data_IF_061040153336
#
_entry.id   IF_061040153336
#
_cell.length_a   1.000
_cell.length_b   1.000
_cell.length_c   1.000
_cell.angle_alpha   90.00
_cell.angle_beta   90.00
_cell.angle_gamma   90.00
#
_symmetry.space_group_name_H-M   'P 1'
#
loop_
_entity.id
_entity.type
_entity.pdbx_description
1 polymer ?
#
# COMPACT_ATOMS: atom_id res chain seq x y z
N UNK A 1 -1.34 3.74 14.72
CA UNK A 1 -0.93 4.36 13.58
C UNK A 1 -2.29 4.85 12.87
N UNK A 2 -2.41 6.49 12.80
CA UNK A 2 -3.56 7.13 12.44
C UNK A 2 -3.87 6.88 10.82
N UNK A 3 -4.78 6.92 10.46
CA UNK A 3 -5.56 6.76 9.34
C UNK A 3 -4.63 7.56 8.35
N UNK A 4 -4.63 9.21 8.70
CA UNK A 4 -4.53 9.90 8.22
C UNK A 4 -2.49 10.09 7.54
N UNK A 5 -2.03 8.99 8.77
CA UNK A 5 -0.78 9.33 8.42
C UNK A 5 -0.07 7.98 7.32
N UNK A 6 -0.94 7.66 7.01
CA UNK A 6 -1.59 6.39 5.01
C UNK A 6 -1.09 7.30 4.84
N UNK A 7 -1.86 8.18 4.35
CA UNK A 7 -1.94 9.41 3.31
C UNK A 7 -1.19 10.43 3.33
N UNK A 8 -0.38 10.82 4.72
CA UNK A 8 0.40 11.85 4.55
C UNK A 8 1.50 11.76 4.03
N UNK A 9 1.86 12.88 3.08
CA UNK A 9 3.42 12.85 2.05
C UNK A 9 4.51 12.41 3.07
N UNK A 10 5.88 12.04 2.80
CA UNK A 10 6.72 11.33 3.42
C UNK A 10 7.41 9.77 3.72
N UNK A 11 8.48 9.14 3.12
CA UNK A 11 9.27 8.49 3.41
C UNK A 11 8.98 7.41 4.49
N UNK A 12 8.73 7.40 5.61
CA UNK A 12 9.06 7.32 6.69
C UNK A 12 9.10 5.79 6.72
N UNK A 13 10.13 4.41 7.20
CA UNK A 13 9.96 2.96 6.64
C UNK A 13 8.48 2.50 7.20
N UNK A 14 7.93 3.36 8.20
CA UNK A 14 6.55 2.68 8.90
C UNK A 14 5.79 2.83 7.85
N UNK A 15 5.42 4.46 7.33
CA UNK A 15 4.55 4.93 6.28
C UNK A 15 4.66 3.99 5.05
N UNK A 16 5.94 3.78 5.18
CA UNK A 16 6.36 3.01 3.67
C UNK A 16 5.44 1.56 3.71
N UNK A 17 5.93 1.06 4.45
CA UNK A 17 5.48 -0.48 4.94
C UNK A 17 3.92 -0.57 4.87
N UNK A 18 3.29 0.14 5.62
CA UNK A 18 1.67 0.30 5.85
C UNK A 18 1.55 0.88 4.36
N UNK A 19 1.68 1.68 3.52
CA UNK A 19 1.52 1.82 1.99
C UNK A 19 1.30 1.07 1.13
N UNK A 20 2.41 0.01 1.21
CA UNK A 20 3.01 -1.09 0.13
C UNK A 20 1.96 -2.10 0.62
N UNK A 21 1.24 -2.81 1.59
CA UNK A 21 0.72 -3.23 2.86
C UNK A 21 -0.72 -3.34 1.95
N UNK A 22 -1.42 -2.14 1.99
CA UNK A 22 -2.32 -0.82 1.43
C UNK A 22 -2.34 -1.28 0.42
N UNK A 23 -1.80 -0.99 -0.94
CA UNK A 23 -1.78 -1.06 -2.37
C UNK A 23 -1.78 -2.54 -3.15
N UNK A 24 -1.51 -3.28 -2.14
CA UNK A 24 -0.94 -4.77 -2.00
C UNK A 24 -2.59 -5.23 -1.82
N UNK A 25 -3.15 -5.34 -0.22
CA UNK A 25 -4.57 -5.73 -0.80
C UNK A 25 -5.65 -4.72 -1.06
N UNK A 26 -5.67 -2.92 -1.63
CA UNK A 26 -6.37 -2.96 -2.19
C UNK A 26 -6.44 -3.28 -3.82
N UNK A 27 -5.39 -4.00 -4.28
CA UNK A 27 -5.70 -4.41 -5.48
C UNK A 27 -5.76 -5.41 -5.69
N UNK A 28 -4.99 -6.79 -4.85
CA UNK A 28 -5.34 -8.40 -4.88
C UNK A 28 -6.75 -8.09 -4.59
N UNK A 29 -7.53 -8.05 -3.46
CA UNK A 29 -8.72 -8.15 -2.55
C UNK A 29 -10.19 -7.64 -3.04
N UNK A 30 -9.50 -5.72 -2.99
CA UNK A 30 -10.68 -4.95 -3.10
C UNK A 30 -10.62 -4.42 -4.94
N UNK A 31 -9.82 -5.11 -5.35
CA UNK A 31 -9.28 -5.20 -7.20
C UNK A 31 -10.02 -3.46 -7.59
N UNK A 32 -9.09 -2.88 -6.68
CA UNK A 32 -8.66 -1.36 -7.17
C UNK A 32 -7.49 -0.82 -8.05
N UNK A 33 -7.44 0.31 -8.92
CA UNK A 33 -7.11 0.13 -10.48
C UNK A 33 -5.40 0.88 -9.77
N UNK A 34 -4.66 0.72 -9.66
CA UNK A 34 -3.37 1.45 -9.99
C UNK A 34 -3.57 2.96 -10.25
N UNK A 35 -4.59 3.16 -11.19
CA UNK A 35 -4.63 4.81 -11.49
C UNK A 35 -5.13 5.21 -10.08
N UNK A 36 -6.58 4.53 -9.65
CA UNK A 36 -7.38 5.22 -8.39
C UNK A 36 -6.40 5.30 -7.19
N UNK A 37 -5.77 4.39 -6.71
CA UNK A 37 -4.40 3.97 -5.98
C UNK A 37 -3.56 5.54 -5.98
N UNK A 38 -3.10 5.22 -7.39
CA UNK A 38 -1.93 6.73 -7.19
C UNK A 38 -2.44 7.90 -7.14
N UNK A 39 -3.90 8.18 -7.59
CA UNK A 39 -4.44 9.45 -7.31
C UNK A 39 -5.17 9.48 -5.46
N UNK A 40 -5.40 8.53 -5.17
CA UNK A 40 -5.59 8.50 -3.64
C UNK A 40 -4.38 9.02 -3.04
N UNK A 41 -3.21 8.30 -2.99
CA UNK A 41 -1.88 8.08 -2.46
C UNK A 41 -0.92 9.54 -2.63
N UNK A 42 -1.57 9.84 -3.86
CA UNK A 42 -0.62 11.08 -4.18
C UNK A 42 0.84 10.66 -4.66
N UNK A 43 0.81 9.49 -5.56
CA UNK A 43 2.00 8.75 -5.76
C UNK A 43 1.86 8.40 -7.65
N UNK A 44 3.06 8.17 -7.90
CA UNK A 44 2.71 7.83 -9.64
C UNK A 44 2.27 6.36 -9.72
N UNK A 45 1.58 6.25 -10.63
CA UNK A 45 1.26 4.66 -10.61
C UNK A 45 2.29 3.62 -10.80
N UNK A 46 3.55 4.19 -11.01
CA UNK A 46 4.83 3.30 -11.49
C UNK A 46 5.13 2.96 -9.59
N UNK A 47 5.08 4.02 -8.75
CA UNK A 47 4.89 4.31 -7.34
C UNK A 47 4.19 3.11 -6.52
N UNK A 48 2.85 3.13 -7.24
CA UNK A 48 1.54 2.36 -6.62
C UNK A 48 2.34 1.03 -6.84
N UNK A 49 2.95 0.49 -8.23
CA UNK A 49 3.14 -0.94 -8.55
C UNK A 49 4.27 -1.66 -7.38
N UNK A 50 5.43 -0.20 -7.49
CA UNK A 50 6.84 -1.11 -6.85
C UNK A 50 5.85 -0.94 -5.26
N UNK A 51 4.97 -0.47 -4.78
CA UNK A 51 4.31 -0.25 -3.26
C UNK A 51 4.27 -1.83 -3.21
N UNK A 52 3.17 -2.20 -4.29
CA UNK A 52 2.15 -3.80 -4.18
C UNK A 52 3.62 -4.56 -3.77
N UNK A 53 4.72 -4.78 -4.78
CA UNK A 53 5.38 -5.84 -4.85
C UNK A 53 6.16 -6.37 -3.65
N UNK A 54 6.42 -4.83 -3.05
CA UNK A 54 7.26 -4.50 -1.66
C UNK A 54 5.76 -5.00 -0.62
N UNK A 55 4.42 -4.73 -0.68
CA UNK A 55 3.61 -4.85 0.36
C UNK A 55 3.03 -6.68 0.18
N UNK A 56 3.42 -6.89 -0.74
CA UNK A 56 3.50 -8.74 -1.60
C UNK A 56 4.39 -9.58 -0.89
N UNK A 57 5.25 -8.72 -0.57
CA UNK A 57 7.09 -9.65 -0.03
C UNK A 57 6.45 -9.27 2.10
N UNK A 58 6.38 -8.45 2.53
CA UNK A 58 5.91 -8.02 3.46
C UNK A 58 4.67 -8.77 4.07
N UNK A 59 3.54 -8.90 2.99
CA UNK A 59 3.01 -9.80 3.59
C UNK A 59 3.22 -11.32 4.22
N UNK A 60 4.14 -11.90 2.95
CA UNK A 60 4.38 -13.41 2.98
C UNK A 60 5.61 -13.15 4.20
N UNK A 61 6.61 -12.46 4.39
CA UNK A 61 7.67 -12.55 5.14
C UNK A 61 7.08 -12.54 6.49
N UNK A 62 6.10 -11.50 6.84
CA UNK A 62 4.87 -11.69 8.17
C UNK A 62 3.99 -12.32 8.43
N UNK A 63 3.49 -13.21 7.34
CA UNK A 63 2.06 -13.68 7.63
C UNK A 63 1.02 -13.00 7.99
N UNK A 64 1.21 -11.86 7.40
CA UNK A 64 -0.42 -10.91 7.36
C UNK A 64 -0.89 -11.24 6.39
N UNK A 65 -2.26 -11.04 7.07
CA UNK A 65 -3.71 -11.48 6.17
C UNK A 65 -4.45 -9.99 6.61
N UNK A 66 -5.21 -10.10 5.31
CA UNK A 66 -6.46 -8.60 5.15
C UNK A 66 -7.61 -9.60 6.24
N UNK A 67 -7.99 -8.88 7.05
CA UNK A 67 -8.97 -9.47 8.38
C UNK A 67 -10.68 -8.68 7.98
N UNK A 68 -11.42 -9.44 8.23
CA UNK A 68 -12.42 -8.60 7.71
C UNK A 68 -13.10 -7.79 8.82
#
# INVERSE_FOLDING_TARGET
>A
MDRDEIYSKGRQQKKVKARSLLCFWAVRELWMSLTDLARRLGISIPGVGYAMERGEAIARDKNYQLVD
#
